data_IF_940405000235
#
_entry.id   IF_940405000235
#
_cell.length_a   1.000
_cell.length_b   1.000
_cell.length_c   1.000
_cell.angle_alpha   90.00
_cell.angle_beta   90.00
_cell.angle_gamma   90.00
#
_symmetry.space_group_name_H-M   'P 1'
#
loop_
_entity.id
_entity.type
_entity.pdbx_description
1 polymer ?
#
# COMPACT_ATOMS: atom_id res chain seq x y z
N UNK A 1 -22.84 -5.14 -22.45
CA UNK A 1 -22.59 -6.85 -21.35
C UNK A 1 -21.32 -5.68 -20.06
N UNK A 2 -22.39 -5.62 -18.94
CA UNK A 2 -21.64 -4.47 -18.03
C UNK A 2 -21.77 -5.74 -16.73
N UNK A 3 -21.27 -7.21 -17.37
CA UNK A 3 -21.41 -8.49 -16.25
C UNK A 3 -20.71 -8.77 -14.83
N UNK A 4 -20.20 -7.43 -14.49
CA UNK A 4 -19.87 -7.82 -12.82
C UNK A 4 -19.61 -6.45 -12.31
N UNK A 5 -20.92 -6.20 -12.34
CA UNK A 5 -21.19 -4.61 -11.12
C UNK A 5 -20.59 -5.20 -9.93
N UNK A 6 -19.95 -3.62 -9.36
CA UNK A 6 -19.35 -3.70 -7.97
C UNK A 6 -19.88 -4.58 -7.16
N UNK A 7 -20.92 -4.44 -6.98
CA UNK A 7 -22.12 -5.01 -6.16
C UNK A 7 -22.11 -6.75 -5.77
N UNK A 8 -21.77 -7.51 -6.95
CA UNK A 8 -21.27 -8.94 -7.04
C UNK A 8 -19.92 -9.06 -6.48
N UNK A 9 -18.97 -8.34 -6.53
CA UNK A 9 -17.62 -8.77 -6.19
C UNK A 9 -17.70 -8.18 -4.66
N UNK A 10 -18.36 -7.69 -3.83
CA UNK A 10 -18.61 -7.42 -2.56
C UNK A 10 -19.50 -8.18 -2.55
N UNK A 11 -20.22 -9.12 -2.83
CA UNK A 11 -21.01 -10.17 -2.10
C UNK A 11 -20.14 -11.79 -2.15
N UNK A 12 -19.51 -11.38 -3.23
CA UNK A 12 -18.10 -12.78 -3.75
C UNK A 12 -16.99 -12.57 -2.52
N UNK A 13 -16.69 -11.70 -2.13
CA UNK A 13 -15.75 -11.08 -0.82
C UNK A 13 -16.55 -11.76 0.28
N UNK A 14 -17.82 -11.17 0.91
CA UNK A 14 -18.42 -12.12 2.31
C UNK A 14 -18.55 -13.22 2.12
N UNK A 15 -18.69 -14.15 0.83
CA UNK A 15 -18.81 -15.05 1.22
C UNK A 15 -17.74 -15.77 0.98
N UNK A 16 -16.32 -15.38 0.66
CA UNK A 16 -14.62 -15.73 0.60
C UNK A 16 -14.67 -15.65 2.18
N UNK A 17 -14.60 -14.86 2.79
CA UNK A 17 -14.86 -14.50 4.43
C UNK A 17 -15.36 -15.62 4.90
N UNK A 18 -16.98 -16.05 4.46
CA UNK A 18 -17.32 -16.40 5.45
C UNK A 18 -17.02 -18.15 4.98
N UNK A 19 -16.58 -18.63 4.50
CA UNK A 19 -16.25 -19.82 3.62
C UNK A 19 -14.23 -20.04 4.45
N UNK A 20 -13.54 -19.23 4.47
CA UNK A 20 -11.88 -19.41 4.76
C UNK A 20 -12.31 -18.94 6.15
N UNK A 21 -13.73 -18.09 7.11
CA UNK A 21 -13.59 -18.02 8.47
C UNK A 21 -12.49 -16.65 8.60
N UNK A 22 -12.91 -15.63 9.55
CA UNK A 22 -12.04 -14.20 9.68
C UNK A 22 -10.51 -14.81 10.14
N UNK A 23 -10.93 -15.61 10.90
CA UNK A 23 -9.67 -16.58 11.77
C UNK A 23 -8.02 -16.60 11.22
N UNK A 24 -8.92 -17.23 10.27
CA UNK A 24 -7.46 -17.95 8.64
C UNK A 24 -7.32 -16.48 7.99
N UNK A 25 -8.20 -15.77 7.40
CA UNK A 25 -7.91 -14.77 6.60
C UNK A 25 -7.02 -13.72 7.64
N UNK A 26 -7.17 -13.55 8.80
CA UNK A 26 -6.66 -12.20 9.64
C UNK A 26 -5.23 -12.74 9.70
N UNK A 27 -4.64 -14.40 9.82
CA UNK A 27 -3.09 -14.90 10.26
C UNK A 27 -2.70 -14.58 9.04
N UNK A 28 -3.21 -14.99 7.64
CA UNK A 28 -2.60 -14.93 6.50
C UNK A 28 -2.71 -13.49 5.58
N UNK A 29 -3.18 -12.58 6.04
CA UNK A 29 -3.84 -11.01 5.85
C UNK A 29 -2.25 -10.31 6.88
N UNK A 30 -2.41 -10.85 7.85
CA UNK A 30 -1.19 -9.87 8.86
C UNK A 30 0.24 -10.36 7.98
N UNK A 31 0.44 -11.50 7.29
CA UNK A 31 1.53 -12.07 7.41
C UNK A 31 2.00 -11.36 5.65
N UNK A 32 0.65 -11.30 4.76
CA UNK A 32 0.89 -10.22 3.60
C UNK A 32 0.55 -9.49 3.77
N UNK A 33 -0.06 -8.64 4.61
CA UNK A 33 -0.10 -7.18 4.91
C UNK A 33 0.98 -6.57 5.40
N UNK A 34 1.96 -7.20 6.50
CA UNK A 34 3.00 -6.69 7.04
C UNK A 34 4.17 -6.36 5.59
N UNK A 35 4.37 -7.66 4.92
CA UNK A 35 5.05 -7.90 3.46
C UNK A 35 4.53 -6.50 2.66
N UNK A 36 3.37 -5.81 2.53
CA UNK A 36 3.01 -5.20 1.53
C UNK A 36 2.77 -3.64 2.26
N UNK A 37 2.78 -3.83 3.67
CA UNK A 37 2.62 -2.36 4.37
C UNK A 37 4.52 -1.46 4.86
N UNK A 38 5.06 -2.83 4.74
CA UNK A 38 6.94 -2.64 4.17
C UNK A 38 7.63 -2.01 3.07
N UNK A 39 6.41 -3.18 1.72
CA UNK A 39 6.74 -2.41 0.46
C UNK A 39 6.27 -1.09 0.22
N UNK A 40 5.14 -0.78 0.73
CA UNK A 40 4.78 0.61 0.54
C UNK A 40 5.58 1.81 1.31
N UNK A 41 6.00 0.97 1.99
CA UNK A 41 6.68 2.04 3.19
C UNK A 41 7.77 2.66 2.51
N UNK A 42 8.08 1.32 2.29
CA UNK A 42 9.80 1.81 0.95
C UNK A 42 9.61 2.75 -0.19
N UNK A 43 8.72 2.54 -0.91
CA UNK A 43 8.09 2.91 -1.95
C UNK A 43 8.02 4.81 -1.62
N UNK A 44 6.97 5.18 -0.60
CA UNK A 44 7.15 6.24 -0.78
C UNK A 44 8.15 6.57 0.25
N UNK A 45 9.06 6.43 0.77
CA UNK A 45 10.60 6.54 1.65
C UNK A 45 11.27 7.01 0.38
N UNK A 46 11.36 6.12 -0.51
CA UNK A 46 12.24 6.20 -2.05
C UNK A 46 11.48 7.42 -2.25
N UNK A 47 10.16 7.92 -2.87
CA UNK A 47 9.68 9.30 -3.29
C UNK A 47 10.03 10.37 -2.10
N UNK A 48 10.05 10.03 -1.17
CA UNK A 48 10.65 11.25 -0.15
C UNK A 48 12.10 11.52 -0.26
N UNK A 49 12.75 10.55 -0.52
CA UNK A 49 14.39 11.02 -0.84
C UNK A 49 14.21 11.28 -1.75
N UNK A 50 13.52 11.46 -3.17
CA UNK A 50 14.04 12.26 -4.65
C UNK A 50 13.28 13.63 -4.43
N UNK A 51 12.18 14.01 -3.49
CA UNK A 51 12.13 15.17 -3.02
C UNK A 51 13.17 15.49 -2.22
N UNK A 52 14.52 15.24 -1.43
CA UNK A 52 14.74 15.86 -0.53
C UNK A 52 16.22 16.18 -0.44
N UNK A 53 16.91 15.57 -2.15
CA UNK A 53 17.97 16.15 -2.56
C UNK A 53 18.00 17.72 -3.25
N UNK A 54 16.91 17.59 -3.82
CA UNK A 54 16.82 19.24 -4.20
C UNK A 54 16.75 20.38 -3.37
N UNK A 55 16.66 20.31 -1.68
CA UNK A 55 16.61 21.37 -0.82
C UNK A 55 18.49 21.79 -0.48
N UNK A 56 19.10 20.62 -1.28
CA UNK A 56 20.50 21.43 -0.36
C UNK A 56 21.56 22.05 -1.13
N UNK A 57 20.95 22.50 -2.50
CA UNK A 57 22.35 22.94 -3.31
C UNK A 57 22.22 24.63 -3.20
N UNK A 58 20.97 25.05 -2.73
CA UNK A 58 20.66 26.38 -2.79
C UNK A 58 21.29 27.16 -1.18
N UNK A 59 21.87 26.60 -0.78
CA UNK A 59 22.30 27.06 0.55
C UNK A 59 24.32 27.48 0.82
N UNK A 60 24.65 27.06 -0.53
CA UNK A 60 26.03 27.45 -0.48
C UNK A 60 26.29 28.62 -0.97
N UNK A 61 26.15 29.54 -1.93
CA UNK A 61 26.69 30.62 -3.32
C UNK A 61 26.72 32.05 -2.09
N UNK A 62 25.94 31.98 -1.05
CA UNK A 62 25.80 33.52 -0.39
C UNK A 62 26.46 33.87 0.40
N UNK A 63 27.67 33.33 0.21
CA UNK A 63 28.81 33.29 1.35
C UNK A 63 30.20 33.30 0.54
N UNK A 64 30.55 33.52 -0.61
CA UNK A 64 32.29 34.04 -1.31
C UNK A 64 31.79 35.37 -1.60
#
# INVERSE_FOLDING_TARGET
MGSFSIWHWLIVLVIVVLVFGTKKLRNVGKDLGGAVHDFKKGLNEGDERAGKDEVIEHKKEDKA
#
